data_IF_306163998068
#
_entry.id   IF_306163998068
#
_cell.length_a   1.000
_cell.length_b   1.000
_cell.length_c   1.000
_cell.angle_alpha   90.00
_cell.angle_beta   90.00
_cell.angle_gamma   90.00
#
_symmetry.space_group_name_H-M   'P 1'
#
loop_
_entity.id
_entity.type
_entity.pdbx_description
1 polymer ?
#
# COMPACT_ATOMS: atom_id res chain seq x y z
N UNK A 1 17.24 -33.51 4.05
CA UNK A 1 17.81 -32.16 3.69
C UNK A 1 17.01 -31.85 2.16
N UNK A 2 17.27 -32.99 1.47
CA UNK A 2 16.59 -32.78 -0.30
C UNK A 2 15.07 -32.35 0.00
N UNK A 3 14.08 -33.06 0.84
CA UNK A 3 12.79 -33.33 0.64
C UNK A 3 12.37 -31.94 1.01
N UNK A 4 12.92 -31.36 2.12
CA UNK A 4 12.89 -30.22 3.01
C UNK A 4 12.80 -28.82 1.58
N UNK A 5 14.38 -29.17 1.18
CA UNK A 5 14.27 -27.91 0.16
C UNK A 5 13.50 -28.01 -1.15
N UNK A 6 12.76 -29.38 -1.37
CA UNK A 6 11.83 -29.33 -2.75
C UNK A 6 10.52 -28.96 -2.08
N UNK A 7 10.18 -29.42 -1.10
CA UNK A 7 8.85 -28.30 -0.62
C UNK A 7 9.04 -27.16 -0.48
N UNK A 8 9.96 -26.43 -0.09
CA UNK A 8 9.97 -24.32 0.34
C UNK A 8 10.35 -24.36 -0.92
N UNK A 9 10.47 -24.87 -2.35
CA UNK A 9 10.77 -25.06 -3.80
C UNK A 9 9.63 -24.24 -4.42
N UNK A 10 8.63 -25.67 -3.73
CA UNK A 10 7.25 -25.39 -4.35
C UNK A 10 6.05 -24.27 -4.12
N UNK A 11 6.38 -24.33 -2.02
CA UNK A 11 5.55 -23.14 -1.65
C UNK A 11 6.09 -22.21 -1.98
N UNK A 12 7.64 -21.69 -2.78
CA UNK A 12 7.75 -20.25 -3.30
C UNK A 12 7.14 -20.70 -4.54
N UNK A 13 7.11 -21.03 -5.51
CA UNK A 13 6.48 -21.30 -6.85
C UNK A 13 5.00 -20.89 -6.58
N UNK A 14 4.56 -21.53 -6.09
CA UNK A 14 3.19 -21.11 -5.78
C UNK A 14 2.67 -20.06 -5.83
N UNK A 15 3.38 -19.46 -4.01
CA UNK A 15 3.59 -18.09 -4.32
C UNK A 15 3.64 -16.92 -5.15
N UNK A 16 4.51 -17.18 -5.81
CA UNK A 16 5.09 -16.83 -7.21
C UNK A 16 4.18 -16.45 -7.97
N UNK A 17 3.61 -17.49 -8.35
CA UNK A 17 2.56 -17.82 -9.68
C UNK A 17 1.15 -17.05 -9.02
N UNK A 18 0.95 -17.35 -7.69
CA UNK A 18 -0.16 -16.13 -7.05
C UNK A 18 -0.06 -14.99 -7.25
N UNK A 19 1.27 -14.72 -6.72
CA UNK A 19 1.42 -13.11 -7.27
C UNK A 19 1.13 -12.37 -8.39
N UNK A 20 1.35 -13.08 -9.30
CA UNK A 20 1.35 -12.73 -10.86
C UNK A 20 0.29 -12.96 -11.43
N UNK A 21 -0.30 -13.65 -10.99
CA UNK A 21 -1.69 -13.83 -11.67
C UNK A 21 -2.58 -12.77 -10.83
N UNK A 22 -2.39 -12.40 -9.84
CA UNK A 22 -2.88 -11.38 -9.11
C UNK A 22 -2.63 -9.82 -9.72
N UNK A 23 -1.39 -9.77 -9.87
CA UNK A 23 -0.78 -8.51 -10.50
C UNK A 23 -1.78 -8.00 -12.34
N UNK A 24 -1.39 -9.55 -12.47
CA UNK A 24 -2.11 -9.70 -14.33
C UNK A 24 -3.44 -9.13 -14.46
N UNK A 25 -4.63 -9.07 -13.37
CA UNK A 25 -5.82 -9.42 -13.12
C UNK A 25 -5.70 -7.77 -12.46
N UNK A 26 -4.86 -7.36 -11.41
CA UNK A 26 -5.27 -6.12 -10.82
C UNK A 26 -5.56 -5.08 -11.47
N UNK A 27 -5.13 -4.54 -12.54
CA UNK A 27 -5.56 -3.21 -13.87
C UNK A 27 -6.70 -3.65 -13.98
N UNK A 28 -7.54 -4.66 -13.74
CA UNK A 28 -9.24 -5.10 -14.45
C UNK A 28 -10.19 -5.33 -13.65
N UNK A 29 -11.12 -4.12 -12.80
CA UNK A 29 -11.79 -4.54 -12.09
C UNK A 29 -13.02 -5.21 -12.09
N UNK A 30 -13.34 -5.85 -13.20
CA UNK A 30 -13.99 -6.75 -13.80
C UNK A 30 -13.43 -8.19 -13.19
N UNK A 31 -12.79 -8.32 -13.82
CA UNK A 31 -11.69 -9.60 -13.55
C UNK A 31 -11.48 -9.80 -12.23
N UNK A 32 -11.09 -8.72 -11.41
CA UNK A 32 -10.41 -8.91 -10.08
C UNK A 32 -11.80 -8.87 -9.20
N UNK A 33 -12.41 -8.18 -8.85
CA UNK A 33 -13.56 -8.31 -8.34
C UNK A 33 -14.46 -9.27 -8.64
N UNK A 34 -14.63 -9.90 -9.81
CA UNK A 34 -15.02 -11.54 -9.53
C UNK A 34 -14.35 -12.43 -9.23
N UNK A 35 -13.08 -12.49 -9.23
CA UNK A 35 -12.34 -13.80 -8.41
C UNK A 35 -12.31 -13.36 -6.98
N UNK A 36 -12.45 -12.41 -6.34
CA UNK A 36 -11.58 -11.72 -5.08
C UNK A 36 -12.88 -11.58 -4.00
N UNK A 37 -13.81 -11.47 -4.76
CA UNK A 37 -15.12 -11.41 -4.03
C UNK A 37 -15.30 -12.60 -3.07
N UNK A 38 -15.10 -13.60 -3.27
CA UNK A 38 -15.19 -14.95 -2.96
C UNK A 38 -14.55 -15.56 -1.47
N UNK A 39 -13.72 -14.52 -1.04
CA UNK A 39 -12.99 -14.29 0.26
C UNK A 39 -13.61 -13.38 1.28
N UNK A 40 -14.17 -14.17 2.23
CA UNK A 40 -14.95 -12.82 2.72
C UNK A 40 -13.97 -11.65 3.84
N UNK A 41 -12.61 -12.26 3.92
CA UNK A 41 -11.80 -11.05 4.23
C UNK A 41 -11.55 -10.18 3.32
N UNK A 42 -11.15 -10.39 1.87
CA UNK A 42 -11.12 -9.51 0.98
C UNK A 42 -12.25 -8.98 0.81
N UNK A 43 -13.16 -9.16 1.03
CA UNK A 43 -14.83 -8.35 0.81
C UNK A 43 -14.97 -7.28 1.82
N UNK A 44 -14.39 -7.40 2.95
CA UNK A 44 -14.21 -5.98 3.85
C UNK A 44 -13.36 -5.52 3.25
N UNK A 45 -12.54 -5.84 2.62
CA UNK A 45 -11.15 -4.26 2.03
C UNK A 45 -11.88 -3.55 0.97
N UNK A 46 -12.56 -4.23 -0.26
CA UNK A 46 -13.21 -4.27 -1.43
C UNK A 46 -13.70 -2.28 -1.39
N UNK A 47 -14.02 -2.05 -1.91
CA UNK A 47 -14.30 -0.85 -2.51
C UNK A 47 -15.82 -1.11 -3.33
N UNK A 48 -16.59 -0.67 -2.01
CA UNK A 48 -18.19 -0.78 -2.65
C UNK A 48 -19.29 0.44 -2.35
N UNK A 49 -20.00 0.12 -3.09
CA UNK A 49 -21.26 1.77 -2.57
C UNK A 49 -21.34 2.38 -1.59
N UNK A 50 -21.10 1.60 -0.34
CA UNK A 50 -21.11 2.16 0.98
C UNK A 50 -19.41 2.91 1.02
N UNK A 51 -18.45 2.58 0.23
CA UNK A 51 -17.13 3.03 1.09
C UNK A 51 -17.22 4.27 0.88
N UNK A 52 -16.89 4.92 1.96
CA UNK A 52 -17.11 6.29 2.12
C UNK A 52 -15.20 7.32 1.33
N UNK A 53 -14.26 6.77 1.36
CA UNK A 53 -12.97 6.97 1.14
C UNK A 53 -12.13 5.87 0.80
N UNK A 54 -11.62 5.54 -0.05
CA UNK A 54 -10.03 4.71 -0.77
C UNK A 54 -8.83 4.97 -0.48
N UNK A 55 -8.05 4.36 0.64
CA UNK A 55 -6.92 4.88 1.06
C UNK A 55 -5.85 3.60 0.97
N UNK A 56 -5.04 4.10 -0.58
CA UNK A 56 -4.58 2.50 -1.17
C UNK A 56 -3.41 3.32 -1.72
N UNK A 57 -2.44 2.30 -1.56
CA UNK A 57 -1.11 2.45 -2.49
C UNK A 57 -0.21 1.21 -3.03
N UNK A 58 1.07 1.85 -3.11
CA UNK A 58 1.76 0.06 -3.45
C UNK A 58 2.08 -0.23 -1.95
N UNK A 59 2.22 -1.57 -1.97
CA UNK A 59 2.76 -2.15 -0.98
C UNK A 59 3.76 -1.27 0.19
N UNK A 60 3.77 -1.27 1.38
CA UNK A 60 5.42 -0.70 2.53
C UNK A 60 5.15 1.15 1.74
N UNK A 61 4.38 2.10 1.52
CA UNK A 61 3.50 3.24 0.96
C UNK A 61 2.87 3.48 2.28
N UNK A 62 3.10 3.44 3.36
CA UNK A 62 2.68 3.99 4.56
C UNK A 62 0.96 3.64 4.33
N UNK A 63 0.40 2.63 3.29
CA UNK A 63 -0.94 2.12 3.85
C UNK A 63 -1.65 1.40 5.16
N UNK A 64 -1.01 1.27 6.15
CA UNK A 64 -1.48 1.07 7.33
C UNK A 64 -1.29 2.06 8.36
N UNK A 65 -0.25 2.84 8.21
CA UNK A 65 -0.60 3.99 8.85
C UNK A 65 -1.62 5.09 8.53
N UNK A 66 -1.65 5.11 7.59
CA UNK A 66 -2.64 5.95 6.62
C UNK A 66 -3.98 5.38 7.08
N UNK A 67 -4.25 4.38 7.09
CA UNK A 67 -5.85 4.16 7.26
C UNK A 67 -5.74 3.96 8.80
N UNK A 68 -5.28 3.44 9.70
CA UNK A 68 -5.36 3.58 10.96
C UNK A 68 -5.46 4.84 11.50
N UNK A 69 -5.02 5.78 11.15
CA UNK A 69 -4.69 7.27 11.69
C UNK A 69 -5.91 7.91 10.90
N UNK A 70 -6.34 8.03 10.15
CA UNK A 70 -7.54 8.29 9.58
C UNK A 70 -8.98 7.64 10.17
N UNK A 71 -8.89 6.24 10.43
CA UNK A 71 -9.87 5.96 10.82
C UNK A 71 -10.17 6.08 12.65
N UNK A 72 -9.19 6.30 12.89
CA UNK A 72 -9.01 7.05 14.72
C UNK A 72 -9.32 7.91 14.65
N UNK A 73 -9.36 8.85 13.89
CA UNK A 73 -9.74 10.23 13.99
C UNK A 73 -11.36 10.41 13.30
N UNK A 74 -11.90 9.72 12.23
CA UNK A 74 -12.95 9.84 11.70
C UNK A 74 -13.91 8.25 12.13
N UNK A 75 -14.62 8.29 12.96
CA UNK A 75 -15.17 7.28 13.63
C UNK A 75 -16.27 6.53 12.60
N UNK A 76 -15.40 5.31 11.80
CA UNK A 76 -15.83 4.57 10.23
C UNK A 76 -15.91 3.09 10.47
N UNK A 77 -16.32 2.29 10.31
CA UNK A 77 -16.35 0.91 10.35
C UNK A 77 -15.41 0.87 9.27
N UNK A 78 -14.74 -0.78 9.15
CA UNK A 78 -13.73 -0.80 8.72
C UNK A 78 -14.08 -1.27 7.01
N UNK A 79 -15.63 -1.62 6.65
CA UNK A 79 -16.07 -1.32 5.16
C UNK A 79 -16.51 -0.32 4.97
N UNK A 80 -16.52 0.38 5.46
CA UNK A 80 -16.25 2.19 4.75
C UNK A 80 -14.99 3.08 4.31
N UNK A 81 -14.19 2.18 4.59
CA UNK A 81 -12.52 2.67 4.14
C UNK A 81 -11.94 1.41 3.17
N UNK A 82 -11.82 1.66 1.78
CA UNK A 82 -11.29 0.57 0.79
C UNK A 82 -9.91 0.94 1.24
N UNK A 83 -8.94 -0.73 1.55
CA UNK A 83 -7.86 -0.21 1.57
C UNK A 83 -7.17 -1.60 1.37
N UNK A 84 -5.83 -1.95 1.80
CA UNK A 84 -5.16 -3.29 1.35
C UNK A 84 -5.14 -4.36 0.46
N UNK A 85 -5.82 -4.06 -0.69
CA UNK A 85 -6.02 -4.90 -1.74
C UNK A 85 -4.59 -4.51 -2.32
N UNK A 86 -4.34 -3.33 -2.52
CA UNK A 86 -2.89 -2.85 -3.28
C UNK A 86 -2.91 -3.25 -5.13
N UNK A 87 -3.92 -3.19 -5.37
CA UNK A 87 -3.94 -2.89 -6.92
C UNK A 87 -4.92 -2.01 -7.11
N UNK A 88 -4.77 -1.55 -8.81
CA UNK A 88 -5.30 -0.44 -9.41
C UNK A 88 -6.73 -0.69 -9.84
N UNK A 89 -7.18 -1.70 -9.49
CA UNK A 89 -8.81 -1.93 -9.84
C UNK A 89 -9.37 -1.46 -8.70
N UNK A 90 -8.85 -1.02 -7.54
CA UNK A 90 -9.38 -0.03 -6.29
C UNK A 90 -9.93 0.91 -6.45
N UNK A 91 -8.63 1.90 -7.00
CA UNK A 91 -8.61 2.86 -7.30
C UNK A 91 -9.69 3.07 -8.62
N UNK A 92 -9.55 2.62 -9.43
CA UNK A 92 -10.29 2.83 -10.95
C UNK A 92 -11.49 2.69 -10.33
N UNK A 93 -12.15 1.49 -9.43
CA UNK A 93 -13.74 1.73 -9.20
C UNK A 93 -13.69 2.67 -8.44
N UNK A 94 -12.91 2.69 -7.27
CA UNK A 94 -13.50 4.47 -6.26
C UNK A 94 -13.48 5.48 -7.08
N UNK A 95 -12.99 5.95 -8.32
CA UNK A 95 -13.03 7.15 -8.91
C UNK A 95 -14.16 6.60 -10.09
N UNK A 96 -15.01 5.18 -10.53
CA UNK A 96 -16.28 5.09 -11.01
C UNK A 96 -16.96 5.10 -9.95
N UNK A 97 -17.06 5.01 -8.72
CA UNK A 97 -18.30 5.23 -7.90
C UNK A 97 -18.51 6.68 -6.96
N UNK A 98 -17.37 7.75 -7.76
CA UNK A 98 -17.25 8.75 -6.97
C UNK A 98 -16.74 9.11 -5.20
N UNK A 99 -15.86 7.91 -5.05
CA UNK A 99 -15.48 7.86 -3.96
C UNK A 99 -14.15 8.42 -3.31
N UNK A 100 -13.98 9.36 -2.76
CA UNK A 100 -12.81 10.14 -2.48
C UNK A 100 -11.52 9.40 -2.65
N UNK A 101 -10.52 9.58 -2.35
CA UNK A 101 -9.04 8.62 -3.08
C UNK A 101 -7.81 9.59 -2.71
N UNK A 102 -7.49 8.93 -1.73
CA UNK A 102 -5.73 8.94 -0.69
C UNK A 102 -5.07 7.86 -1.80
N UNK A 103 -4.09 8.50 -3.24
CA UNK A 103 -3.21 7.36 -3.23
C UNK A 103 -1.82 7.61 -3.24
N UNK A 104 -1.48 6.69 -2.18
CA UNK A 104 -0.17 6.62 -1.06
C UNK A 104 0.96 6.15 -2.10
N UNK A 105 2.18 7.03 -1.98
CA UNK A 105 3.34 6.87 -2.96
C UNK A 105 4.59 7.00 -2.05
N UNK A 106 5.64 6.28 -2.30
CA UNK A 106 6.94 5.99 -1.32
C UNK A 106 8.10 5.84 -2.72
N UNK A 107 9.40 6.54 -2.37
CA UNK A 107 10.31 6.29 -3.28
C UNK A 107 10.74 4.64 -3.55
N UNK A 108 10.57 4.23 -4.80
CA UNK A 108 10.48 3.09 -4.90
C UNK A 108 11.62 2.33 -4.77
N UNK A 109 13.13 2.30 -4.38
CA UNK A 109 14.08 1.73 -3.38
C UNK A 109 13.41 1.59 -2.50
N UNK A 110 12.85 2.49 -1.39
CA UNK A 110 12.55 2.15 -0.28
C UNK A 110 12.07 0.96 -0.15
N UNK A 111 10.16 1.20 -1.24
CA UNK A 111 9.60 0.55 -1.18
C UNK A 111 9.44 -0.98 -1.40
N UNK A 112 10.89 -1.58 -2.23
CA UNK A 112 10.61 -2.66 -2.86
C UNK A 112 11.59 -3.62 -2.09
N UNK A 113 12.37 -2.42 -1.54
CA UNK A 113 13.47 -2.87 -0.75
C UNK A 113 12.66 -3.68 0.88
N UNK A 114 11.86 -2.68 1.79
CA UNK A 114 10.80 -3.45 2.04
C UNK A 114 9.91 -4.44 2.15
N UNK A 115 9.48 -4.43 0.89
CA UNK A 115 8.33 -5.39 0.18
C UNK A 115 8.87 -6.68 0.69
N UNK A 116 10.52 -6.89 -0.63
CA UNK A 116 10.84 -7.83 -0.55
C UNK A 116 11.45 -8.67 0.48
N UNK A 117 12.47 -7.75 1.93
CA UNK A 117 12.49 -8.27 3.00
C UNK A 117 11.60 -8.80 4.20
N UNK A 118 10.01 -8.40 3.15
CA UNK A 118 8.84 -9.24 4.13
C UNK A 118 8.42 -10.31 3.50
N UNK A 119 8.55 -10.22 2.17
CA UNK A 119 8.34 -11.23 0.95
C UNK A 119 9.33 -11.98 0.53
N UNK A 120 10.25 -12.13 0.83
CA UNK A 120 11.33 -13.05 0.21
C UNK A 120 11.60 -13.84 -1.19
N UNK A 121 10.45 -14.45 -1.02
CA UNK A 121 9.86 -15.11 -2.33
C UNK A 121 9.58 -14.22 -3.58
N UNK A 122 9.35 -13.11 -3.56
CA UNK A 122 9.08 -11.92 -4.52
C UNK A 122 10.70 -11.33 -5.57
N UNK A 123 11.10 -11.54 -6.82
CA UNK A 123 11.83 -11.31 -7.55
C UNK A 123 11.76 -10.05 -7.58
N UNK A 124 13.20 -9.24 -7.12
CA UNK A 124 13.41 -7.74 -7.27
C UNK A 124 12.85 -7.14 -8.61
N UNK A 125 12.71 -7.62 -9.76
CA UNK A 125 12.63 -7.45 -11.34
C UNK A 125 11.33 -7.42 -11.20
N UNK A 126 10.36 -8.33 -10.68
CA UNK A 126 9.14 -8.40 -10.58
C UNK A 126 8.54 -7.24 -9.47
N UNK A 127 9.18 -7.18 -8.54
CA UNK A 127 8.46 -5.95 -7.25
C UNK A 127 9.00 -4.72 -8.06
N UNK A 128 9.90 -4.64 -8.98
CA UNK A 128 9.99 -3.19 -9.65
C UNK A 128 8.90 -3.05 -10.57
N UNK A 129 8.92 -3.84 -11.60
CA UNK A 129 7.78 -3.87 -12.60
C UNK A 129 6.37 -3.56 -11.99
N UNK A 130 6.16 -4.06 -10.91
CA UNK A 130 4.80 -4.41 -10.05
C UNK A 130 4.87 -2.95 -9.37
N UNK A 131 5.72 -2.31 -8.92
CA UNK A 131 5.65 -0.77 -8.27
C UNK A 131 5.38 0.44 -9.99
N UNK A 132 6.40 -0.27 -10.99
CA UNK A 132 6.25 0.52 -12.08
C UNK A 132 4.69 0.86 -12.76
N UNK A 133 4.05 -0.50 -12.80
CA UNK A 133 2.97 -0.83 -13.23
C UNK A 133 1.56 -0.26 -12.43
N UNK A 134 1.76 -0.40 -11.45
CA UNK A 134 0.71 0.00 -10.12
C UNK A 134 0.35 1.73 -10.53
N UNK A 135 1.60 2.38 -10.83
CA UNK A 135 1.41 4.13 -10.44
C UNK A 135 1.35 4.57 -11.95
N UNK A 136 1.93 3.40 -13.02
CA UNK A 136 1.82 4.19 -14.32
C UNK A 136 0.70 3.97 -14.93
N UNK A 137 -0.45 2.91 -14.94
CA UNK A 137 -1.57 2.39 -15.20
C UNK A 137 -2.63 3.55 -14.67
N UNK A 138 -2.47 4.08 -13.57
CA UNK A 138 -3.10 5.67 -12.56
C UNK A 138 -2.49 6.43 -12.81
N UNK A 139 -1.45 6.67 -13.31
CA UNK A 139 -1.44 8.46 -13.83
C UNK A 139 -2.39 9.29 -14.73
N UNK A 140 -2.60 8.61 -15.63
CA UNK A 140 -3.86 9.15 -16.87
C UNK A 140 -5.01 9.81 -15.77
N UNK A 141 -5.46 9.44 -14.70
CA UNK A 141 -6.15 9.32 -13.70
C UNK A 141 -6.08 10.54 -12.77
N UNK A 142 -4.57 10.95 -12.68
CA UNK A 142 -4.64 11.70 -11.05
C UNK A 142 -4.57 12.88 -10.91
N UNK A 143 -5.46 13.11 -11.38
CA UNK A 143 -6.16 14.22 -11.19
C UNK A 143 -7.52 14.62 -10.69
N UNK A 144 -7.56 12.56 -10.10
CA UNK A 144 -9.34 12.18 -9.85
C UNK A 144 -8.26 11.79 -8.28
N UNK A 145 -7.78 11.72 -8.01
CA UNK A 145 -7.21 11.56 -6.64
C UNK A 145 -5.85 12.65 -5.73
N UNK A 146 -6.26 12.58 -4.82
CA UNK A 146 -5.20 13.31 -3.91
C UNK A 146 -3.86 12.03 -3.83
N UNK A 147 -2.98 12.58 -4.02
CA UNK A 147 -1.42 11.69 -3.82
C UNK A 147 -0.60 12.29 -2.80
N UNK A 148 -0.35 11.23 -2.08
CA UNK A 148 -0.09 11.46 -0.61
C UNK A 148 1.41 11.13 -0.27
N UNK A 149 2.68 11.75 -0.25
CA UNK A 149 4.04 11.10 0.05
C UNK A 149 4.31 10.33 0.84
N UNK A 150 5.27 9.41 1.38
CA UNK A 150 5.08 8.87 2.66
C UNK A 150 5.46 9.81 3.74
N UNK A 151 6.58 10.47 3.33
CA UNK A 151 6.89 11.70 4.48
C UNK A 151 6.12 12.23 4.66
N UNK A 152 5.06 12.63 4.04
CA UNK A 152 3.76 14.04 4.16
C UNK A 152 2.48 12.97 5.24
N UNK A 153 2.52 11.38 4.87
CA UNK A 153 1.78 10.46 5.29
C UNK A 153 2.05 10.58 7.02
N UNK A 154 3.48 10.46 7.17
CA UNK A 154 3.74 10.22 8.73
C UNK A 154 4.21 11.26 9.36
N UNK A 155 4.18 12.46 8.78
CA UNK A 155 4.45 14.19 9.51
C UNK A 155 3.51 14.90 9.15
N UNK A 156 2.61 15.17 8.32
CA UNK A 156 1.82 16.20 8.06
C UNK A 156 0.41 15.09 7.46
N UNK A 157 -0.01 14.44 8.11
CA UNK A 157 -0.95 13.78 7.91
C UNK A 157 -2.64 14.55 7.55
N UNK A 158 -2.61 15.25 7.97
CA UNK A 158 -3.69 16.51 8.62
C UNK A 158 -4.03 17.34 7.05
N UNK A 159 -2.81 17.81 6.80
CA UNK A 159 -2.72 18.48 5.51
C UNK A 159 -3.01 18.02 4.18
N UNK A 160 -2.73 16.57 3.92
CA UNK A 160 -3.85 15.34 2.93
C UNK A 160 -4.87 15.56 3.50
N UNK A 161 -5.53 15.02 4.24
CA UNK A 161 -6.67 15.39 4.54
C UNK A 161 -7.25 16.49 4.57
N UNK A 162 -7.45 17.62 4.42
CA UNK A 162 -8.09 18.97 4.05
C UNK A 162 -7.61 19.03 2.92
N UNK A 163 -6.41 18.41 1.90
CA UNK A 163 -6.21 17.99 0.44
C UNK A 163 -8.03 17.30 -0.30
N UNK A 164 -7.96 16.27 0.51
CA UNK A 164 -9.33 15.45 -0.10
C UNK A 164 -10.71 16.42 0.58
N UNK A 165 -10.51 16.94 1.57
CA UNK A 165 -11.31 17.86 1.86
C UNK A 165 -11.86 18.48 0.66
N UNK A 166 -11.06 19.33 0.36
CA UNK A 166 -11.38 20.63 -0.35
C UNK A 166 -11.42 20.23 -2.27
N UNK A 167 -10.81 18.62 -2.16
CA UNK A 167 -10.98 18.21 -3.53
C UNK A 167 -12.25 17.35 -3.79
N UNK A 168 -12.56 16.72 -2.96
CA UNK A 168 -14.12 16.10 -2.83
C UNK A 168 -15.26 16.80 -2.05
N UNK A 169 -15.10 17.96 -1.64
CA UNK A 169 -16.03 18.72 -0.73
C UNK A 169 -16.33 17.72 0.31
N UNK A 170 -15.03 17.05 1.04
CA UNK A 170 -15.71 16.08 2.28
C UNK A 170 -15.69 17.15 3.60
N UNK A 171 -15.86 16.05 4.18
CA UNK A 171 -15.50 16.90 5.99
C UNK A 171 -15.15 15.74 6.96
N UNK A 172 -13.90 15.04 6.99
CA UNK A 172 -13.54 14.76 7.21
C UNK A 172 -12.31 14.92 8.34
N UNK A 173 -12.51 14.30 9.73
CA UNK A 173 -11.84 15.33 10.80
C UNK A 173 -10.37 14.91 10.36
N UNK A 174 -9.44 16.19 10.50
CA UNK A 174 -7.99 16.41 10.40
C UNK A 174 -7.06 15.33 11.21
N UNK A 175 -6.28 15.31 10.83
CA UNK A 175 -5.27 14.10 11.81
C UNK A 175 -4.43 14.97 12.60
N UNK A 176 -4.31 14.90 14.21
CA UNK A 176 -4.02 15.94 14.97
C UNK A 176 -2.51 15.23 15.25
N UNK A 177 -1.19 16.32 14.36
CA UNK A 177 -0.06 15.13 14.18
C UNK A 177 0.65 15.83 15.79
N UNK A 178 0.52 16.88 16.45
CA UNK A 178 0.94 17.12 17.50
C UNK A 178 0.49 16.61 18.88
N UNK A 179 -0.34 15.34 18.78
CA UNK A 179 -1.39 14.77 19.71
C UNK A 179 -0.26 13.34 20.10
N UNK A 180 0.51 13.33 21.11
CA UNK A 180 1.40 12.09 21.60
C UNK A 180 0.30 11.10 21.46
N UNK A 181 -0.43 11.16 22.40
CA UNK A 181 -1.18 10.10 23.23
C UNK A 181 -1.93 9.31 21.91
N UNK A 182 -2.65 10.24 21.17
CA UNK A 182 -3.13 9.58 19.70
C UNK A 182 -2.34 9.04 18.97
N UNK A 183 -1.28 9.73 18.76
CA UNK A 183 0.31 9.20 17.63
C UNK A 183 0.61 7.64 18.56
N UNK A 184 0.76 7.49 19.65
CA UNK A 184 1.16 6.51 20.60
C UNK A 184 -0.64 5.30 20.40
N UNK A 185 -1.20 5.78 20.47
CA UNK A 185 -2.46 4.63 20.59
C UNK A 185 -2.57 4.47 18.98
N UNK A 186 -2.73 4.78 17.95
CA UNK A 186 -2.32 4.23 16.32
C UNK A 186 -1.44 3.36 15.94
N UNK A 187 -0.02 3.76 16.75
CA UNK A 187 0.94 3.08 16.78
C UNK A 187 0.65 1.88 16.95
N UNK A 188 0.18 1.55 18.52
CA UNK A 188 -0.12 0.47 19.14
C UNK A 188 -0.94 -0.42 18.79
N UNK A 189 -1.77 0.69 17.70
CA UNK A 189 -3.33 -0.78 17.15
C UNK A 189 -2.50 -1.57 16.23
N UNK A 190 -1.42 -0.74 15.63
CA UNK A 190 -0.82 -1.34 14.20
C UNK A 190 0.20 -2.71 14.83
N UNK A 191 0.76 -2.22 15.69
CA UNK A 191 1.46 -2.97 16.23
C UNK A 191 0.85 -4.60 16.53
N UNK A 192 -0.40 -4.40 17.58
CA UNK A 192 -1.24 -5.31 17.81
C UNK A 192 -1.64 -6.17 16.73
N UNK A 193 -2.10 -5.44 15.57
CA UNK A 193 -2.36 -6.24 14.36
C UNK A 193 -1.53 -6.55 13.68
N UNK A 194 -0.16 -6.39 13.17
CA UNK A 194 0.92 -6.93 13.16
C UNK A 194 1.34 -8.35 13.86
N UNK A 195 1.35 -8.34 15.25
CA UNK A 195 1.64 -9.49 15.59
C UNK A 195 0.62 -10.60 15.53
N UNK A 196 -0.17 -10.23 15.50
CA UNK A 196 -1.82 -11.22 15.20
C UNK A 196 -1.67 -11.93 13.34
N UNK A 197 -1.29 -10.91 12.98
CA UNK A 197 -1.17 -11.16 11.56
C UNK A 197 0.04 -12.49 11.35
N UNK A 198 0.90 -12.09 11.38
CA UNK A 198 2.40 -12.66 11.11
C UNK A 198 3.32 -13.53 12.51
N UNK A 199 2.26 -13.85 13.41
CA UNK A 199 3.05 -14.77 14.52
C UNK A 199 4.57 -14.25 15.33
N UNK A 200 4.86 -13.06 14.95
CA UNK A 200 5.70 -12.06 15.92
C UNK A 200 7.04 -12.06 15.01
N UNK A 201 6.62 -12.30 13.46
CA UNK A 201 8.59 -11.69 12.82
C UNK A 201 8.30 -10.48 12.89
N UNK A 202 9.81 -9.51 13.46
CA UNK A 202 10.08 -8.75 13.75
C UNK A 202 10.60 -7.85 12.58
N UNK A 203 10.34 -8.51 11.33
CA UNK A 203 10.45 -7.52 9.58
C UNK A 203 9.16 -7.16 9.59
N UNK A 204 8.14 -7.72 9.97
CA UNK A 204 6.84 -7.11 10.42
C UNK A 204 6.15 -5.92 10.89
N UNK A 205 7.20 -5.15 11.48
CA UNK A 205 6.71 -4.06 13.16
C UNK A 205 6.87 -3.02 12.07
N UNK A 206 6.27 -1.86 12.45
CA UNK A 206 6.26 -0.64 11.94
C UNK A 206 7.66 0.17 12.45
N UNK A 207 8.17 0.23 13.26
CA UNK A 207 9.06 0.51 14.02
C UNK A 207 10.39 0.75 13.05
N UNK A 208 11.09 1.49 13.19
CA UNK A 208 12.63 1.48 12.77
C UNK A 208 13.14 0.05 14.02
N UNK A 209 13.49 -0.83 12.84
CA UNK A 209 14.72 -2.20 13.90
C UNK A 209 15.84 -1.96 12.94
N UNK A 210 17.34 -2.05 13.75
CA UNK A 210 18.25 -1.71 13.47
C UNK A 210 18.37 -3.27 12.31
N UNK A 211 17.84 -4.46 13.19
CA UNK A 211 17.96 -5.51 12.41
C UNK A 211 17.26 -5.33 11.08
N UNK A 212 16.18 -4.38 10.89
CA UNK A 212 15.30 -4.74 9.60
C UNK A 212 16.57 -3.58 8.47
N UNK A 213 16.98 -3.01 9.16
CA UNK A 213 17.72 -1.81 8.54
C UNK A 213 18.72 -2.80 7.32
N UNK A 214 19.66 -3.22 8.52
CA UNK A 214 20.35 -4.46 7.79
C UNK A 214 19.95 -5.16 6.67
N UNK A 215 18.62 -5.39 6.73
CA UNK A 215 18.23 -6.42 5.92
C UNK A 215 17.74 -5.70 4.77
N UNK A 216 17.12 -4.94 4.72
CA UNK A 216 16.68 -4.01 3.77
C UNK A 216 18.33 -3.42 3.01
N UNK A 217 19.24 -3.31 3.34
CA UNK A 217 20.52 -3.03 2.77
C UNK A 217 21.05 -4.42 1.56
N UNK A 218 20.55 -5.64 2.70
CA UNK A 218 21.17 -6.73 1.97
C UNK A 218 20.24 -6.96 0.40
N UNK A 219 19.42 -6.56 0.34
CA UNK A 219 18.30 -6.14 -0.95
C UNK A 219 19.49 -5.84 -1.96
N UNK A 220 20.12 -6.54 -2.68
CA UNK A 220 20.67 -6.33 -4.10
C UNK A 220 19.35 -5.73 -5.01
N UNK A 221 19.89 -4.56 -5.66
CA UNK A 221 18.91 -3.46 -5.97
C UNK A 221 19.83 -2.75 -6.95
N UNK A 222 20.06 -2.95 -8.20
CA UNK A 222 20.96 -2.03 -9.23
C UNK A 222 20.13 -1.15 -9.65
N UNK A 223 20.36 0.45 -8.76
CA UNK A 223 19.60 1.42 -9.39
C UNK A 223 20.08 1.88 -10.70
N UNK A 224 20.78 1.52 -11.52
CA UNK A 224 21.81 1.71 -12.42
C UNK A 224 20.50 0.68 -13.59
N UNK A 225 19.68 -0.26 -13.20
CA UNK A 225 19.13 -1.15 -13.98
C UNK A 225 17.68 0.06 -14.62
N UNK A 226 17.00 -0.66 -15.97
CA UNK A 226 15.83 -0.13 -17.03
C UNK A 226 14.62 0.02 -15.83
N UNK A 227 15.10 -1.20 -15.14
CA UNK A 227 13.36 -1.71 -14.41
C UNK A 227 13.90 -0.52 -13.20
N UNK A 228 14.43 0.18 -12.43
CA UNK A 228 14.76 0.66 -11.09
C UNK A 228 13.95 2.06 -12.28
N UNK A 229 15.12 2.59 -13.11
CA UNK A 229 15.16 4.26 -13.72
C UNK A 229 13.44 3.95 -14.06
N UNK A 230 12.81 2.85 -14.56
CA UNK A 230 11.21 3.51 -15.17
C UNK A 230 10.47 3.44 -13.85
N UNK A 231 10.89 2.65 -12.44
CA UNK A 231 9.95 3.38 -11.54
C UNK A 231 10.37 4.24 -10.55
N UNK A 232 11.43 4.61 -10.92
CA UNK A 232 12.15 6.14 -10.41
C UNK A 232 11.29 7.00 -10.94
N UNK A 233 11.36 6.84 -12.66
CA UNK A 233 10.83 7.84 -13.04
C UNK A 233 9.29 8.22 -13.29
N UNK A 234 8.74 6.81 -12.71
CA UNK A 234 7.13 7.29 -12.43
C UNK A 234 7.08 7.95 -11.19
N UNK A 235 7.73 7.35 -10.34
CA UNK A 235 7.76 8.24 -8.97
C UNK A 235 7.71 9.86 -8.99
N UNK A 236 8.64 10.06 -9.88
CA UNK A 236 9.44 11.34 -10.18
C UNK A 236 8.48 12.49 -10.77
N UNK A 237 7.70 11.36 -11.99
CA UNK A 237 6.00 12.41 -12.57
C UNK A 237 5.12 12.65 -11.07
N UNK A 238 4.83 11.45 -10.03
CA UNK A 238 4.01 12.11 -9.02
C UNK A 238 4.56 13.25 -8.41
N UNK A 239 5.61 13.10 -7.90
CA UNK A 239 6.15 14.10 -6.72
C UNK A 239 6.36 15.43 -7.66
N UNK A 240 5.50 15.72 -8.85
CA UNK A 240 5.44 16.95 -9.11
C UNK A 240 4.13 17.17 -9.61
N UNK A 241 3.36 16.51 -8.70
CA UNK A 241 1.82 16.68 -8.43
C UNK A 241 1.23 17.69 -7.82
N UNK A 242 2.22 17.13 -6.20
CA UNK A 242 2.26 17.86 -5.09
C UNK A 242 3.00 19.14 -5.01
N UNK A 243 3.68 19.24 -5.85
CA UNK A 243 4.60 20.64 -5.96
C UNK A 243 3.54 21.64 -6.67
#
# INVERSE_FOLDING_TARGET
MQQIKRMKSLVTWFRNKRFRVRQSTARYPWIFYSLYKLSPVNRKLMVTRNTRITIEGYPRSANTFAVYAFKHVNEMQWNEIAHHLHVQAQIIRSIKYKIPVILLIRHPLEAVRSLIVRHDFIPVDEALEDYYRFYNDLYSLKDAFVVAHFDMVTKHYGEIIEQVNKKFSTMFNLYPEQDDEMNAAVLNEIDVRNRQLDKGKVTHLYRPDKDKEVLKNLVDLEENSELFQKALGIYQKYKRISD
#
